data_IF_672281796755
#
_entry.id   IF_672281796755
#
_cell.length_a   1.000
_cell.length_b   1.000
_cell.length_c   1.000
_cell.angle_alpha   90.00
_cell.angle_beta   90.00
_cell.angle_gamma   90.00
#
_symmetry.space_group_name_H-M   'P 1'
#
loop_
_entity.id
_entity.type
_entity.pdbx_description
1 polymer ?
#
# COMPACT_ATOMS: atom_id res chain seq x y z
N UNK A 1 13.97 16.23 -25.15
CA UNK A 1 13.35 14.91 -25.81
C UNK A 1 14.32 13.57 -24.91
N UNK A 2 14.54 13.78 -23.86
CA UNK A 2 15.56 12.54 -23.18
C UNK A 2 14.51 11.81 -22.38
N UNK A 3 13.31 13.05 -21.44
CA UNK A 3 12.84 12.66 -20.26
C UNK A 3 11.41 11.62 -20.77
N UNK A 4 10.84 11.50 -21.87
CA UNK A 4 9.58 11.47 -21.43
C UNK A 4 10.09 9.47 -21.66
N UNK A 5 10.98 9.10 -22.54
CA UNK A 5 11.60 7.40 -22.31
C UNK A 5 11.86 6.97 -20.77
N UNK A 6 12.34 7.82 -20.48
CA UNK A 6 12.75 7.32 -18.69
C UNK A 6 11.22 7.16 -18.00
N UNK A 7 10.44 8.09 -18.16
CA UNK A 7 9.17 8.33 -17.46
C UNK A 7 8.64 7.05 -18.28
N UNK A 8 8.24 6.17 -19.33
CA UNK A 8 7.60 5.27 -19.88
C UNK A 8 8.65 4.03 -19.36
N UNK A 9 9.59 4.31 -18.96
CA UNK A 9 10.10 3.13 -18.50
C UNK A 9 9.92 2.99 -16.78
N UNK A 10 10.16 3.55 -16.42
CA UNK A 10 9.69 3.88 -14.71
C UNK A 10 8.64 3.00 -14.60
N UNK A 11 7.28 3.87 -15.25
CA UNK A 11 5.57 3.14 -15.04
C UNK A 11 5.71 1.69 -15.44
N UNK A 12 6.46 1.52 -16.86
CA UNK A 12 6.34 0.00 -16.55
C UNK A 12 7.38 -0.93 -15.62
N UNK A 13 8.04 -0.10 -14.90
CA UNK A 13 9.07 -0.98 -13.80
C UNK A 13 8.38 -0.91 -12.82
N UNK A 14 7.14 0.20 -12.77
CA UNK A 14 6.34 0.16 -11.06
C UNK A 14 5.12 -0.91 -11.29
N UNK A 15 4.83 -1.36 -12.18
CA UNK A 15 3.60 -2.24 -12.93
C UNK A 15 4.28 -3.36 -12.79
N UNK A 16 5.45 -3.43 -13.33
CA UNK A 16 6.49 -5.08 -13.48
C UNK A 16 6.56 -5.39 -11.63
N UNK A 17 7.34 -4.67 -11.41
CA UNK A 17 7.82 -4.82 -10.01
C UNK A 17 6.78 -4.93 -9.17
N UNK A 18 5.20 -4.30 -8.98
CA UNK A 18 4.69 -4.92 -8.36
C UNK A 18 3.86 -6.71 -8.50
N UNK A 19 3.64 -6.40 -9.75
CA UNK A 19 3.19 -7.76 -10.34
C UNK A 19 4.58 -8.90 -10.06
N UNK A 20 5.44 -8.28 -10.25
CA UNK A 20 6.78 -9.04 -9.90
C UNK A 20 6.94 -9.16 -8.33
N UNK A 21 6.79 -8.54 -7.56
CA UNK A 21 6.81 -8.45 -5.89
C UNK A 21 6.18 -10.16 -5.80
N UNK A 22 4.58 -9.66 -5.81
CA UNK A 22 3.44 -10.80 -6.12
C UNK A 22 3.83 -11.99 -6.24
N UNK A 23 4.54 -12.04 -7.90
CA UNK A 23 5.11 -13.08 -7.92
C UNK A 23 6.04 -13.67 -7.49
N UNK A 24 6.79 -13.26 -7.32
CA UNK A 24 8.18 -12.99 -5.88
C UNK A 24 7.53 -13.79 -4.75
N UNK A 25 7.05 -13.41 -4.49
CA UNK A 25 6.35 -13.84 -2.83
C UNK A 25 5.44 -15.36 -3.22
N UNK A 26 5.28 -15.21 -4.43
CA UNK A 26 3.92 -16.59 -4.47
C UNK A 26 5.41 -17.33 -5.18
N UNK A 27 6.67 -17.13 -5.71
CA UNK A 27 7.45 -17.82 -6.26
C UNK A 27 8.51 -18.39 -4.67
N UNK A 28 8.58 -17.79 -3.75
CA UNK A 28 8.97 -17.89 -2.94
C UNK A 28 8.16 -19.03 -1.96
N UNK A 29 7.35 -18.64 -1.86
CA UNK A 29 5.94 -19.67 -0.75
C UNK A 29 5.85 -20.67 -1.69
N UNK A 30 5.93 -20.54 -2.90
CA UNK A 30 6.00 -22.12 -3.90
C UNK A 30 7.23 -22.71 -4.01
N UNK A 31 8.50 -22.12 -3.79
CA UNK A 31 9.56 -22.07 -3.67
C UNK A 31 10.99 -22.37 -2.87
N UNK A 32 10.60 -22.10 -1.92
CA UNK A 32 11.03 -22.42 -0.42
C UNK A 32 10.71 -24.50 -0.36
N UNK A 33 10.02 -25.12 -1.13
CA UNK A 33 9.17 -25.99 -1.52
C UNK A 33 9.68 -26.61 -2.47
N UNK A 34 11.18 -26.02 -3.17
CA UNK A 34 11.22 -27.63 -4.14
C UNK A 34 12.01 -28.70 -3.64
N UNK A 35 11.67 -29.51 -2.59
CA UNK A 35 12.03 -30.05 -2.21
C UNK A 35 12.33 -31.38 -3.68
N UNK A 36 13.58 -32.13 -3.46
CA UNK A 36 14.16 -33.05 -4.07
C UNK A 36 13.42 -33.85 -4.87
N UNK A 37 11.72 -33.42 -5.18
CA UNK A 37 10.96 -34.75 -5.57
C UNK A 37 10.53 -34.03 -7.18
N UNK A 38 11.64 -34.15 -7.99
CA UNK A 38 11.21 -33.73 -9.48
C UNK A 38 9.92 -34.61 -9.93
N UNK A 39 9.57 -35.62 -9.68
CA UNK A 39 8.59 -36.69 -10.33
C UNK A 39 7.42 -36.03 -9.97
N UNK A 40 6.49 -35.16 -8.90
CA UNK A 40 5.55 -34.69 -8.73
C UNK A 40 5.17 -33.49 -8.79
N UNK A 41 5.13 -33.27 -10.22
CA UNK A 41 4.84 -31.82 -10.13
C UNK A 41 3.41 -30.68 -9.85
N UNK A 42 2.70 -31.55 -8.63
CA UNK A 42 1.51 -31.41 -8.30
C UNK A 42 0.79 -31.94 -6.91
N UNK A 43 1.94 -32.18 -6.16
CA UNK A 43 1.91 -32.63 -4.52
C UNK A 43 0.70 -31.50 -4.00
N UNK A 44 1.04 -30.16 -4.43
CA UNK A 44 -0.03 -29.63 -3.56
C UNK A 44 -1.57 -29.96 -4.11
N UNK A 45 -1.80 -30.15 -4.80
CA UNK A 45 -2.72 -30.18 -5.76
C UNK A 45 -3.42 -31.56 -4.78
N UNK A 46 -2.72 -32.87 -4.96
CA UNK A 46 -3.43 -33.92 -4.40
C UNK A 46 -3.79 -33.46 -2.57
N UNK A 47 -2.98 -32.52 -1.74
CA UNK A 47 -3.32 -32.11 -0.72
C UNK A 47 -4.59 -31.05 -0.53
N UNK A 48 -5.14 -30.54 -1.29
CA UNK A 48 -5.76 -29.70 -1.90
C UNK A 48 -5.56 -28.08 -2.24
N UNK A 49 -4.34 -27.88 -1.83
CA UNK A 49 -3.84 -26.74 -2.32
C UNK A 49 -4.48 -25.77 -3.41
N UNK A 50 -4.40 -24.50 -3.69
CA UNK A 50 -5.04 -23.54 -4.99
C UNK A 50 -3.34 -23.43 -5.50
N UNK A 51 -3.52 -22.99 -6.86
CA UNK A 51 -2.32 -23.11 -7.88
C UNK A 51 -1.97 -21.51 -7.45
N UNK A 52 -3.15 -20.87 -7.22
CA UNK A 52 -3.31 -19.29 -6.81
C UNK A 52 -3.81 -19.17 -6.05
N UNK A 53 -2.72 -18.58 -5.02
CA UNK A 53 -3.02 -17.66 -3.70
C UNK A 53 -3.33 -16.30 -4.13
N UNK A 54 -5.13 -16.02 -3.08
CA UNK A 54 -5.52 -14.97 -3.16
C UNK A 54 -5.33 -14.08 -1.74
N UNK A 55 -5.73 -12.90 -1.54
CA UNK A 55 -5.55 -12.11 -0.50
C UNK A 55 -6.22 -13.13 1.03
N UNK A 56 -7.41 -13.79 0.77
CA UNK A 56 -8.25 -14.59 1.87
C UNK A 56 -7.13 -15.91 2.24
N UNK A 57 -6.30 -16.10 1.16
CA UNK A 57 -5.23 -17.01 1.75
C UNK A 57 -4.39 -16.84 2.96
N UNK A 58 -3.63 -15.61 2.18
CA UNK A 58 -2.54 -14.95 3.03
C UNK A 58 -3.20 -14.61 4.45
N UNK A 59 -4.29 -13.24 4.49
CA UNK A 59 -4.73 -12.81 5.31
C UNK A 59 -5.41 -14.17 6.24
N UNK A 60 -6.28 -14.87 6.32
CA UNK A 60 -6.61 -16.74 6.63
C UNK A 60 -4.78 -16.89 7.32
N UNK A 61 -3.76 -17.26 6.77
CA UNK A 61 -2.84 -17.72 6.85
C UNK A 61 -2.45 -16.79 8.28
N UNK A 62 -2.50 -15.79 8.45
CA UNK A 62 -1.80 -14.27 8.99
C UNK A 62 -2.25 -14.91 10.60
N UNK A 63 -3.51 -14.35 10.27
CA UNK A 63 -4.62 -14.69 11.53
C UNK A 63 -4.72 -15.52 12.75
N UNK A 64 -4.88 -17.10 11.46
CA UNK A 64 -5.38 -17.96 12.41
C UNK A 64 -3.36 -18.70 12.61
N UNK A 65 -2.36 -18.47 12.11
CA UNK A 65 -1.32 -19.01 12.13
C UNK A 65 -0.26 -18.59 12.75
N UNK A 66 -0.05 -18.92 14.09
CA UNK A 66 0.93 -18.04 14.97
C UNK A 66 2.36 -18.15 14.52
N UNK A 67 2.66 -19.03 13.78
CA UNK A 67 3.75 -18.79 13.20
C UNK A 67 3.71 -17.17 11.67
N UNK A 68 2.86 -17.94 10.86
CA UNK A 68 2.66 -16.64 10.34
C UNK A 68 2.45 -15.26 10.48
N UNK A 69 2.09 -14.85 11.91
CA UNK A 69 2.03 -14.01 12.68
C UNK A 69 2.98 -13.79 12.95
N UNK A 70 3.60 -14.36 13.49
CA UNK A 70 4.99 -14.38 14.26
C UNK A 70 6.48 -14.03 13.17
N UNK A 71 6.40 -14.30 11.91
CA UNK A 71 7.26 -13.82 10.73
C UNK A 71 7.22 -12.44 10.58
N UNK A 72 5.89 -12.51 10.07
CA UNK A 72 5.06 -10.31 9.87
C UNK A 72 6.05 -9.78 11.17
N UNK A 73 5.56 -10.26 12.04
CA UNK A 73 5.60 -8.84 12.98
C UNK A 73 7.11 -8.64 13.48
N UNK A 74 8.34 -9.81 13.24
CA UNK A 74 9.42 -10.01 13.68
C UNK A 74 10.37 -9.01 12.45
N UNK A 75 9.80 -9.52 11.00
CA UNK A 75 10.38 -8.51 9.85
C UNK A 75 10.01 -7.20 10.16
N UNK A 76 8.09 -6.70 10.58
CA UNK A 76 7.65 -5.48 10.96
C UNK A 76 9.05 -4.35 11.63
N UNK A 77 9.35 -5.63 12.81
CA UNK A 77 9.37 -4.58 14.25
C UNK A 77 11.08 -4.24 13.76
N UNK A 78 11.92 -5.40 13.27
CA UNK A 78 13.55 -5.07 12.64
C UNK A 78 13.43 -3.92 11.66
N UNK A 79 12.37 -3.79 10.43
CA UNK A 79 12.15 -2.55 9.84
C UNK A 79 11.84 -1.31 10.75
N UNK A 80 11.19 -1.21 11.48
CA UNK A 80 10.18 -0.18 12.10
C UNK A 80 11.27 0.12 13.77
N UNK A 81 12.45 -0.39 14.11
CA UNK A 81 13.13 -0.72 14.75
C UNK A 81 13.33 1.23 15.11
N UNK A 82 13.91 1.71 14.07
CA UNK A 82 14.13 3.19 13.90
C UNK A 82 13.23 3.61 13.65
N UNK A 83 12.66 5.39 13.36
CA UNK A 83 11.74 5.56 12.62
C UNK A 83 12.34 6.59 11.35
N UNK A 84 11.74 6.71 10.43
CA UNK A 84 12.35 7.06 9.37
C UNK A 84 12.44 8.86 9.57
N UNK A 85 13.54 8.97 8.89
CA UNK A 85 14.22 10.73 8.87
C UNK A 85 14.03 11.24 7.52
N UNK A 86 13.22 12.33 7.70
CA UNK A 86 12.58 12.99 6.39
C UNK A 86 14.00 14.02 6.13
N UNK A 87 14.53 14.58 5.07
CA UNK A 87 14.72 15.03 4.69
C UNK A 87 14.64 15.83 3.23
N UNK A 88 14.75 16.84 2.83
CA UNK A 88 14.98 17.89 1.91
C UNK A 88 15.98 17.66 1.00
N UNK A 89 15.80 17.34 0.23
CA UNK A 89 17.16 17.25 -1.14
C UNK A 89 18.15 15.91 -1.28
N UNK A 90 18.86 15.69 -1.94
CA UNK A 90 19.49 14.28 -2.30
C UNK A 90 20.40 13.65 -1.25
N UNK A 91 19.89 12.56 -1.46
CA UNK A 91 20.57 11.32 -0.27
C UNK A 91 21.87 11.56 0.19
N UNK A 92 22.42 11.67 -0.58
CA UNK A 92 24.34 12.93 -0.26
C UNK A 92 23.94 13.69 0.86
N UNK A 93 23.37 14.44 0.70
CA UNK A 93 22.82 15.81 1.59
C UNK A 93 22.34 15.60 2.83
N UNK A 94 22.40 14.53 3.68
CA UNK A 94 22.68 14.55 4.99
C UNK A 94 23.30 15.21 5.76
N UNK A 95 22.40 16.39 5.20
CA UNK A 95 22.95 17.83 5.96
C UNK A 95 23.31 17.74 7.72
N UNK A 96 24.26 18.13 8.29
CA UNK A 96 24.16 17.87 10.05
C UNK A 96 23.32 19.12 10.78
N UNK A 97 22.75 19.78 9.83
CA UNK A 97 21.58 20.70 10.07
C UNK A 97 20.54 21.10 9.75
N UNK A 98 19.48 20.47 10.25
CA UNK A 98 17.92 19.74 10.34
C UNK A 98 17.43 21.36 9.84
N UNK A 99 17.05 21.16 8.17
CA UNK A 99 16.50 22.71 7.59
C UNK A 99 14.92 23.17 8.66
N UNK A 100 14.61 23.95 8.50
CA UNK A 100 13.33 24.50 9.33
C UNK A 100 11.53 23.77 8.60
N UNK A 101 12.08 23.31 7.70
CA UNK A 101 10.71 22.27 6.80
C UNK A 101 10.90 20.88 7.38
N UNK A 102 12.01 20.70 7.27
CA UNK A 102 12.23 19.29 7.52
C UNK A 102 11.87 18.78 9.13
N UNK A 103 12.29 20.01 10.34
CA UNK A 103 11.93 20.12 11.39
C UNK A 103 10.28 20.16 11.95
N UNK A 104 9.69 20.63 10.88
CA UNK A 104 7.84 20.66 10.97
C UNK A 104 7.50 19.48 10.54
N UNK A 105 8.11 18.60 8.89
CA UNK A 105 7.26 17.78 8.80
C UNK A 105 7.65 16.39 9.62
N UNK A 106 8.89 16.48 10.30
CA UNK A 106 9.19 15.51 11.54
C UNK A 106 8.04 15.57 12.63
N UNK A 107 8.03 16.75 12.91
CA UNK A 107 7.05 16.95 14.20
C UNK A 107 5.50 16.73 13.84
N UNK A 108 5.15 16.72 12.33
CA UNK A 108 3.92 16.37 12.03
C UNK A 108 3.60 15.02 11.75
N UNK A 109 4.97 14.20 11.56
CA UNK A 109 4.70 13.14 11.47
C UNK A 109 4.90 12.26 12.27
N UNK A 110 5.54 12.66 13.52
CA UNK A 110 5.80 11.77 14.72
C UNK A 110 4.79 10.96 15.63
N UNK A 111 3.32 11.84 14.90
CA UNK A 111 1.76 11.29 15.28
C UNK A 111 1.57 9.71 14.32
N UNK A 112 1.92 10.10 12.93
CA UNK A 112 1.23 9.16 11.83
C UNK A 112 2.08 8.26 11.59
N UNK A 113 3.56 7.85 12.21
CA UNK A 113 4.23 6.61 12.08
C UNK A 113 3.56 5.47 12.20
N UNK A 114 2.73 5.29 13.55
CA UNK A 114 2.10 3.97 14.00
C UNK A 114 0.93 3.64 13.01
N UNK A 115 0.62 4.62 11.80
CA UNK A 115 -0.17 4.53 10.90
C UNK A 115 0.50 4.08 9.73
N UNK A 116 1.57 4.53 9.49
CA UNK A 116 2.30 4.36 8.50
C UNK A 116 2.86 2.79 8.61
N UNK A 117 3.20 2.44 9.70
CA UNK A 117 3.90 0.86 9.96
C UNK A 117 2.55 -0.07 10.10
N UNK A 118 1.43 0.30 10.65
CA UNK A 118 0.06 -0.41 10.14
C UNK A 118 -0.18 -0.68 8.88
N UNK A 119 0.26 0.30 7.77
CA UNK A 119 -0.12 -0.11 6.52
C UNK A 119 1.43 -1.11 5.72
N UNK A 120 2.07 -1.32 6.39
CA UNK A 120 3.35 -1.55 6.05
C UNK A 120 2.98 -2.85 6.35
N UNK A 121 2.42 -3.00 7.35
CA UNK A 121 1.94 -4.62 8.39
C UNK A 121 1.21 -5.03 7.24
N UNK A 122 -0.04 -4.54 6.78
CA UNK A 122 -0.91 -5.10 6.08
C UNK A 122 -0.19 -5.77 4.25
N UNK A 123 0.68 -4.58 4.26
CA UNK A 123 1.04 -4.80 2.95
C UNK A 123 2.11 -6.48 2.43
N UNK A 124 2.67 -6.00 4.19
CA UNK A 124 3.37 -7.74 4.39
C UNK A 124 2.54 -8.85 3.94
N UNK A 125 1.02 -9.00 4.07
CA UNK A 125 0.17 -10.03 4.21
C UNK A 125 0.03 -9.95 3.32
N UNK A 126 -0.70 -8.48 2.37
CA UNK A 126 -1.21 -8.89 1.00
C UNK A 126 -0.46 -8.34 -0.49
N UNK A 127 -0.77 -8.45 -0.81
CA UNK A 127 0.33 -8.15 -1.95
C UNK A 127 0.39 -6.63 -1.95
N UNK A 128 -0.55 -5.91 -1.43
CA UNK A 128 -0.74 -4.44 -1.47
C UNK A 128 -1.38 -4.01 -0.30
N UNK A 129 -1.27 -2.14 -0.16
CA UNK A 129 -1.71 -2.35 1.08
C UNK A 129 -1.83 -0.35 0.35
N UNK A 130 -2.90 0.12 1.13
CA UNK A 130 -3.19 1.80 0.88
C UNK A 130 -2.97 2.54 1.99
N UNK A 131 -2.50 3.58 2.26
CA UNK A 131 -2.63 5.06 2.62
C UNK A 131 -3.54 5.73 2.65
N UNK A 132 -4.40 5.68 3.65
CA UNK A 132 -5.85 6.96 2.56
C UNK A 132 -5.44 7.83 3.44
N UNK A 133 -5.48 9.24 3.01
CA UNK A 133 -5.30 11.03 3.97
C UNK A 133 -6.31 11.68 3.85
N UNK A 134 -6.92 11.65 4.66
CA UNK A 134 -8.17 12.34 5.01
C UNK A 134 -7.98 13.73 5.30
N UNK A 135 -7.91 14.93 4.79
CA UNK A 135 -7.36 16.53 4.35
C UNK A 135 -9.13 17.05 5.04
N UNK A 136 -8.61 18.29 5.57
CA UNK A 136 -9.84 19.04 6.09
C UNK A 136 -9.75 20.17 5.06
N UNK A 137 -10.33 19.51 3.89
CA UNK A 137 -10.73 20.89 3.02
C UNK A 137 -12.36 20.95 2.25
N UNK A 138 -12.97 20.58 3.48
CA UNK A 138 -14.65 20.69 2.99
C UNK A 138 -15.01 20.09 1.66
N UNK A 139 -13.89 19.38 0.71
CA UNK A 139 -14.34 18.80 -0.26
C UNK A 139 -14.97 17.22 -0.44
N UNK A 140 -15.39 16.55 -1.62
CA UNK A 140 -15.90 15.60 -1.15
C UNK A 140 -14.20 14.92 -1.70
N UNK A 141 -14.51 13.19 -0.99
CA UNK A 141 -13.45 12.27 -1.83
C UNK A 141 -13.04 12.13 -2.73
N UNK A 142 -13.78 11.98 -3.84
CA UNK A 142 -13.19 11.83 -5.11
C UNK A 142 -12.84 13.15 -5.82
N UNK A 143 -12.70 14.57 -5.18
CA UNK A 143 -11.87 15.49 -5.50
C UNK A 143 -10.59 15.89 -5.60
N UNK A 144 -9.97 16.69 -6.59
CA UNK A 144 -8.59 17.47 -5.87
C UNK A 144 -8.38 18.22 -4.17
N UNK A 145 -7.53 17.95 -3.90
CA UNK A 145 -7.18 18.29 -2.35
C UNK A 145 -7.04 20.03 -2.94
N UNK A 146 -7.66 20.56 -1.79
CA UNK A 146 -7.60 21.86 -2.60
C UNK A 146 -6.09 22.49 -1.44
N UNK A 147 -5.08 22.73 -2.29
CA UNK A 147 -4.09 23.30 -1.97
C UNK A 147 -4.12 24.91 -0.86
N UNK A 148 -4.96 25.85 -1.49
CA UNK A 148 -5.53 26.55 -0.53
C UNK A 148 -5.80 26.97 0.60
N UNK A 149 -6.75 26.01 0.42
CA UNK A 149 -7.45 25.77 1.89
C UNK A 149 -6.74 24.86 3.32
N UNK A 150 -5.35 23.97 2.53
CA UNK A 150 -3.98 23.14 3.01
C UNK A 150 -3.26 24.30 3.68
N UNK A 151 -2.92 25.14 2.84
CA UNK A 151 -1.86 26.00 3.09
C UNK A 151 -2.17 26.95 4.41
N UNK A 152 -3.68 27.23 4.41
CA UNK A 152 -3.92 28.29 5.69
C UNK A 152 -4.37 27.20 7.19
N UNK A 153 -4.46 25.56 6.73
CA UNK A 153 -4.98 24.51 8.00
C UNK A 153 -3.58 24.29 8.50
N UNK A 154 -2.69 24.23 7.82
CA UNK A 154 -0.87 23.70 8.67
C UNK A 154 -1.24 22.51 9.04
N UNK A 155 -0.97 22.28 10.33
CA UNK A 155 -0.66 21.05 10.88
C UNK A 155 -2.31 20.20 11.00
N UNK A 156 -3.18 20.94 11.24
CA UNK A 156 -4.39 20.62 11.23
C UNK A 156 -4.92 20.09 9.92
N UNK A 157 -5.22 20.40 9.10
CA UNK A 157 -5.32 20.02 7.61
C UNK A 157 -5.27 18.68 7.65
N UNK A 158 -4.36 17.97 7.82
CA UNK A 158 -4.32 16.39 8.02
C UNK A 158 -5.59 16.01 9.16
N UNK A 159 -6.04 15.20 8.73
CA UNK A 159 -7.52 14.77 9.32
C UNK A 159 -6.84 13.49 10.41
N UNK A 160 -6.79 12.52 9.52
CA UNK A 160 -6.70 11.40 9.85
C UNK A 160 -6.13 10.12 8.89
N UNK A 161 -5.05 9.36 9.13
CA UNK A 161 -4.17 8.53 8.36
C UNK A 161 -5.16 6.94 8.38
N UNK A 162 -5.52 6.32 7.13
CA UNK A 162 -5.99 5.43 7.69
C UNK A 162 -5.54 4.51 6.72
N UNK A 163 -5.00 3.63 7.51
CA UNK A 163 -4.24 2.56 6.46
C UNK A 163 -5.52 1.26 6.57
N UNK A 164 -5.46 0.59 4.83
CA UNK A 164 -5.94 -0.31 4.36
C UNK A 164 -5.77 -1.51 3.29
N UNK A 165 -6.64 -2.67 4.26
CA UNK A 165 -6.14 -3.69 3.56
C UNK A 165 -6.53 -3.80 2.04
N UNK A 166 -5.22 -4.46 0.83
CA UNK A 166 -5.86 -4.67 -0.32
C UNK A 166 -7.11 -4.81 -0.46
N UNK A 167 -7.88 -6.05 0.80
CA UNK A 167 -9.80 -6.57 0.39
C UNK A 167 -10.28 -5.02 0.12
N UNK A 168 -10.28 -4.06 1.48
CA UNK A 168 -11.03 -2.87 1.15
C UNK A 168 -10.70 -1.66 0.08
N UNK A 169 -9.24 -1.84 -0.60
CA UNK A 169 -9.50 -1.02 -1.82
C UNK A 169 -9.28 -1.73 -3.16
N UNK A 170 -10.43 -1.14 -3.92
CA UNK A 170 -10.56 -1.50 -5.12
C UNK A 170 -10.36 -0.95 -6.72
N UNK A 171 -9.85 -1.07 -7.19
CA UNK A 171 -9.33 -0.23 -8.34
C UNK A 171 -11.19 0.35 -9.20
N UNK A 172 -11.31 1.57 -9.81
CA UNK A 172 -12.32 2.05 -10.56
C UNK A 172 -12.09 1.69 -11.87
N UNK A 173 -12.56 2.69 -12.39
CA UNK A 173 -12.62 3.00 -13.95
C UNK A 173 -11.62 2.79 -14.53
N UNK A 174 -10.79 2.64 -15.13
CA UNK A 174 -9.44 2.78 -15.95
C UNK A 174 -9.30 4.37 -16.93
N UNK A 175 -8.13 5.01 -16.72
CA UNK A 175 -7.95 6.01 -18.06
C UNK A 175 -7.63 4.96 -19.81
N UNK A 176 -8.92 5.83 -20.41
CA UNK A 176 -8.48 5.18 -21.58
C UNK A 176 -8.13 6.19 -22.67
N UNK A 177 -7.89 7.33 -22.34
CA UNK A 177 -7.38 8.42 -23.23
C UNK A 177 -5.89 7.93 -23.02
N UNK A 178 -5.68 7.25 -24.53
CA UNK A 178 -3.86 7.54 -24.54
C UNK A 178 -2.65 8.15 -25.09
N UNK A 179 -3.46 9.38 -24.80
CA UNK A 179 -3.01 10.51 -24.86
C UNK A 179 -2.27 11.23 -23.15
N UNK A 180 -3.32 10.61 -22.19
CA UNK A 180 -2.83 10.96 -20.87
C UNK A 180 -1.65 9.95 -20.63
N UNK A 181 -0.67 10.86 -19.46
CA UNK A 181 0.23 10.35 -19.02
C UNK A 181 -0.55 9.30 -17.93
N UNK A 182 -1.79 9.39 -17.35
CA UNK A 182 -2.06 8.08 -16.82
C UNK A 182 -2.60 6.54 -17.26
N UNK A 183 -2.37 6.88 -18.63
CA UNK A 183 -3.51 5.89 -19.56
C UNK A 183 -3.10 4.35 -18.98
N UNK A 184 -4.02 3.86 -18.49
CA UNK A 184 -4.05 1.94 -18.28
C UNK A 184 -4.04 2.16 -16.48
N UNK A 185 -3.91 3.44 -16.05
CA UNK A 185 -3.84 3.75 -14.30
C UNK A 185 -5.78 3.62 -14.02
N UNK A 186 -6.17 3.60 -12.62
CA UNK A 186 -7.39 3.67 -12.37
C UNK A 186 -7.48 5.35 -12.19
N UNK A 187 -8.66 5.92 -12.62
CA UNK A 187 -9.17 7.18 -12.44
C UNK A 187 -9.20 7.70 -10.86
N UNK A 188 -10.08 6.75 -10.22
CA UNK A 188 -10.16 6.77 -8.66
C UNK A 188 -10.48 5.32 -8.23
N UNK A 189 -10.31 4.77 -6.51
CA UNK A 189 -10.49 3.89 -6.00
C UNK A 189 -11.67 3.92 -4.94
N UNK A 190 -12.23 2.96 -5.03
CA UNK A 190 -13.22 2.47 -3.96
C UNK A 190 -12.61 2.09 -2.62
N UNK A 191 -12.70 2.62 -1.33
CA UNK A 191 -12.31 2.54 0.01
C UNK A 191 -13.92 1.79 0.51
N UNK A 192 -14.02 0.64 0.91
CA UNK A 192 -14.71 0.16 1.57
C UNK A 192 -14.24 0.20 3.27
N UNK A 193 -15.09 0.85 3.90
CA UNK A 193 -14.96 0.65 5.67
C UNK A 193 -15.22 -0.87 6.49
N UNK A 194 -15.73 -1.19 5.97
CA UNK A 194 -15.69 -2.79 6.47
C UNK A 194 -14.83 -3.66 6.98
N UNK A 195 -14.35 -3.93 8.06
CA UNK A 195 -13.36 -4.65 8.62
C UNK A 195 -13.34 -6.06 7.84
N UNK A 196 -12.31 -6.03 7.42
CA UNK A 196 -11.33 -7.87 6.66
C UNK A 196 -12.00 -8.90 8.19
N UNK A 197 -12.04 -9.77 7.35
CA UNK A 197 -12.56 -11.59 8.28
C UNK A 197 -13.72 -11.64 8.41
N UNK A 198 -13.81 -12.83 8.90
CA UNK A 198 -14.78 -13.39 8.91
C UNK A 198 -15.87 -13.41 10.42
N UNK A 199 -16.80 -11.82 10.03
CA UNK A 199 -17.19 -11.51 11.52
C UNK A 199 -18.55 -12.06 10.69
N UNK A 200 -18.90 -13.01 10.89
CA UNK A 200 -20.52 -13.82 10.54
C UNK A 200 -21.65 -13.17 11.43
N UNK A 201 -21.42 -11.70 11.53
CA UNK A 201 -22.69 -10.73 11.77
C UNK A 201 -22.15 -9.07 11.31
N UNK A 202 -21.97 -8.68 10.06
CA UNK A 202 -21.70 -7.47 9.59
C UNK A 202 -22.75 -6.79 9.97
N UNK A 203 -23.60 -6.61 10.70
CA UNK A 203 -24.56 -5.56 10.26
C UNK A 203 -24.48 -4.25 10.44
N UNK A 204 -24.48 -3.47 9.69
CA UNK A 204 -24.23 -2.64 8.99
C UNK A 204 -24.47 -2.20 7.46
N UNK A 205 -24.87 -0.64 6.72
CA UNK A 205 -24.58 -0.04 5.76
C UNK A 205 -22.83 -0.61 5.18
N UNK A 206 -23.21 -0.99 4.35
CA UNK A 206 -21.89 -1.20 3.70
C UNK A 206 -21.62 -0.10 3.01
N UNK A 207 -20.93 0.53 3.43
CA UNK A 207 -19.91 2.44 3.06
C UNK A 207 -19.09 1.93 2.40
N UNK A 208 -18.90 2.37 0.57
CA UNK A 208 -18.23 2.20 -0.02
C UNK A 208 -17.65 3.41 -0.26
N UNK A 209 -16.58 4.20 0.17
CA UNK A 209 -16.14 5.59 -0.01
C UNK A 209 -15.40 5.83 -1.64
N UNK A 210 -15.75 6.89 -2.55
CA UNK A 210 -14.90 7.22 -3.59
C UNK A 210 -13.71 7.61 -3.66
N UNK A 211 -12.71 7.63 -3.71
CA UNK A 211 -11.36 7.96 -3.19
C UNK A 211 -11.06 9.03 -4.61
N UNK A 212 -10.21 10.40 -5.01
CA UNK A 212 -9.19 10.50 -5.50
C UNK A 212 -7.71 10.25 -5.59
N UNK A 213 -7.49 9.34 -6.53
CA UNK A 213 -6.39 9.12 -6.62
C UNK A 213 -5.00 10.11 -7.43
N UNK A 214 -4.02 10.60 -6.65
CA UNK A 214 -2.99 11.30 -6.59
C UNK A 214 -1.85 10.58 -7.78
N UNK A 215 -2.26 10.64 -8.82
CA UNK A 215 -0.57 10.33 -10.26
C UNK A 215 -0.05 11.41 -10.41
N UNK A 216 0.83 12.04 -9.88
CA UNK A 216 1.82 13.29 -10.09
C UNK A 216 3.23 12.64 -9.65
N UNK A 217 4.08 11.86 -10.18
CA UNK A 217 5.34 11.84 -10.30
C UNK A 217 6.37 12.75 -10.81
#
# INVERSE_FOLDING_TARGET
MSNTTEMQVLAGLIVNSLNEVGRARQLYASGLGKSGNTKRHHLWCEFGYPERLDFDHFYNMYERNGAAFGAVHKLLDACWTDTPVIVDGDETKKSKKSTPWEKKVTKLMKKHWAKVKDADRRNLVGHYSALILQFADSKEWWEPVDRSVMRNSRERGLVKMIPAWEAQVKPGDLEQDQKSPDYGMPKFYYFQEQQVGDNGNISGPMRSIKMFSYTHL
#
